data_IF_163756315122
#
_entry.id   IF_163756315122
#
_cell.length_a   1.000
_cell.length_b   1.000
_cell.length_c   1.000
_cell.angle_alpha   90.00
_cell.angle_beta   90.00
_cell.angle_gamma   90.00
#
_symmetry.space_group_name_H-M   'P 1'
#
loop_
_entity.id
_entity.type
_entity.pdbx_description
1 polymer ?
#
# COMPACT_ATOMS: atom_id res chain seq x y z
N UNK A 1 21.67 54.76 -1.12
CA UNK A 1 20.84 53.50 -0.16
C UNK A 1 19.75 52.67 -0.63
N UNK A 2 18.38 53.66 -1.73
CA UNK A 2 17.48 52.73 -1.79
C UNK A 2 17.67 51.25 -2.40
N UNK A 3 18.82 51.74 -3.62
CA UNK A 3 18.98 50.79 -4.71
C UNK A 3 20.02 49.54 -3.79
N UNK A 4 20.36 50.14 -2.73
CA UNK A 4 21.21 48.40 -2.02
C UNK A 4 20.01 47.68 -1.27
N UNK A 5 18.88 48.51 -0.80
CA UNK A 5 17.83 48.34 -0.01
C UNK A 5 17.10 47.08 -1.10
N UNK A 6 16.67 47.54 -2.39
CA UNK A 6 16.38 47.06 -3.40
C UNK A 6 16.84 45.22 -3.82
N UNK A 7 18.23 45.59 -3.84
CA UNK A 7 19.16 44.69 -4.06
C UNK A 7 19.24 43.70 -3.29
N UNK A 8 19.23 43.68 -1.73
CA UNK A 8 19.26 43.33 -0.46
C UNK A 8 17.76 42.34 -0.27
N UNK A 9 16.70 43.28 -1.22
CA UNK A 9 15.08 42.65 -0.81
C UNK A 9 14.97 41.41 -1.80
N UNK A 10 15.45 41.61 -2.94
CA UNK A 10 15.72 40.95 -4.24
C UNK A 10 16.76 39.52 -4.03
N UNK A 11 17.90 39.67 -3.43
CA UNK A 11 18.69 38.58 -2.98
C UNK A 11 17.96 37.60 -2.39
N UNK A 12 17.52 38.36 -0.87
CA UNK A 12 16.98 37.81 -0.15
C UNK A 12 15.46 36.57 -0.58
N UNK A 13 14.44 37.36 -1.50
CA UNK A 13 13.82 37.04 -2.14
C UNK A 13 14.09 35.30 -3.11
N UNK A 14 15.25 35.87 -3.51
CA UNK A 14 15.35 34.38 -4.84
C UNK A 14 15.99 33.68 -3.57
N UNK A 15 17.14 34.14 -2.49
CA UNK A 15 17.36 32.70 -1.96
C UNK A 15 16.15 31.89 -0.81
N UNK A 16 15.36 32.74 -0.48
CA UNK A 16 13.65 32.27 -0.08
C UNK A 16 13.15 30.96 -1.33
N UNK A 17 12.87 31.70 -2.28
CA UNK A 17 12.38 30.66 -3.59
C UNK A 17 13.21 29.40 -3.96
N UNK A 18 14.67 29.45 -3.66
CA UNK A 18 16.04 28.25 -4.26
C UNK A 18 15.41 27.61 -2.74
N UNK A 19 15.59 28.14 -1.46
CA UNK A 19 15.21 27.31 -0.05
C UNK A 19 14.23 26.36 -0.15
N UNK A 20 12.96 26.96 -0.71
CA UNK A 20 11.51 26.14 -1.17
C UNK A 20 12.05 25.02 -2.17
N UNK A 21 12.51 25.15 -3.36
CA UNK A 21 12.41 24.62 -4.05
C UNK A 21 13.36 23.44 -4.22
N UNK A 22 14.44 24.01 -3.53
CA UNK A 22 15.55 22.52 -2.93
C UNK A 22 14.74 21.73 -1.60
N UNK A 23 13.87 22.35 -0.99
CA UNK A 23 12.70 21.87 0.14
C UNK A 23 12.24 20.69 -0.98
N UNK A 24 11.10 21.66 -1.45
CA UNK A 24 10.59 20.39 -2.07
C UNK A 24 11.52 19.20 -3.13
N UNK A 25 12.10 19.78 -4.01
CA UNK A 25 13.31 18.26 -4.71
C UNK A 25 13.52 17.32 -3.43
N UNK A 26 14.14 17.85 -2.29
CA UNK A 26 14.54 17.18 -1.11
C UNK A 26 13.33 16.04 -0.83
N UNK A 27 12.01 16.46 -0.24
CA UNK A 27 10.98 16.03 0.06
C UNK A 27 10.72 14.89 -0.90
N UNK A 28 10.70 15.21 -2.31
CA UNK A 28 9.94 14.52 -3.14
C UNK A 28 10.82 13.13 -3.78
N UNK A 29 12.64 13.39 -3.44
CA UNK A 29 13.33 12.61 -3.28
C UNK A 29 13.00 11.24 -1.76
N UNK A 30 12.84 11.84 -0.86
CA UNK A 30 12.02 10.71 0.08
C UNK A 30 11.01 9.91 0.16
N UNK A 31 10.21 10.75 -0.93
CA UNK A 31 8.73 9.32 -1.57
C UNK A 31 9.39 8.79 -2.58
N UNK A 32 10.15 9.02 -3.80
CA UNK A 32 10.49 8.03 -4.32
C UNK A 32 11.72 7.07 -3.53
N UNK A 33 12.36 7.31 -2.83
CA UNK A 33 13.54 6.51 -2.60
C UNK A 33 13.41 6.71 -1.36
N UNK A 34 12.07 5.91 -0.43
CA UNK A 34 12.14 5.22 1.44
C UNK A 34 13.37 4.34 1.33
N UNK A 35 13.77 4.72 2.94
CA UNK A 35 14.69 3.82 3.45
C UNK A 35 13.69 2.31 4.07
N UNK A 36 14.25 1.42 3.79
CA UNK A 36 13.98 -0.09 3.78
C UNK A 36 13.80 0.02 5.50
N UNK A 37 12.68 -0.44 6.12
CA UNK A 37 12.63 -0.73 8.03
C UNK A 37 13.07 -1.97 7.92
N UNK A 38 14.08 -2.39 8.79
CA UNK A 38 14.44 -3.83 9.18
C UNK A 38 13.52 -4.56 10.03
N UNK A 39 12.96 -5.03 9.51
CA UNK A 39 12.02 -6.10 10.10
C UNK A 39 11.90 -6.41 11.57
N UNK A 40 11.55 -6.15 12.78
CA UNK A 40 11.32 -6.12 13.91
C UNK A 40 10.52 -6.80 14.34
N UNK A 41 10.35 -7.22 15.55
CA UNK A 41 9.01 -8.20 16.25
C UNK A 41 7.84 -6.97 16.60
N UNK A 42 8.58 -5.78 16.84
CA UNK A 42 7.29 -5.33 17.50
C UNK A 42 6.39 -4.47 16.10
N UNK A 43 7.04 -4.46 15.07
CA UNK A 43 6.59 -3.57 14.13
C UNK A 43 6.11 -4.91 13.20
N UNK A 44 6.44 -6.22 12.39
CA UNK A 44 5.94 -7.29 11.74
C UNK A 44 5.76 -8.38 12.40
N UNK A 45 5.36 -8.74 14.07
CA UNK A 45 5.47 -9.75 14.37
C UNK A 45 6.56 -11.46 14.45
N UNK A 46 6.37 -11.48 12.90
CA UNK A 46 7.24 -12.34 12.23
C UNK A 46 8.08 -11.89 11.03
N UNK A 47 9.92 -12.22 11.19
CA UNK A 47 10.49 -11.33 10.70
C UNK A 47 12.02 -12.71 9.96
N UNK A 48 10.78 -14.18 9.95
CA UNK A 48 11.96 -15.24 9.39
C UNK A 48 11.06 -15.37 8.18
N UNK A 49 11.41 -16.62 7.85
CA UNK A 49 10.69 -17.03 6.29
C UNK A 49 8.86 -17.52 6.91
N UNK A 50 8.16 -18.01 6.27
CA UNK A 50 7.03 -18.48 6.54
C UNK A 50 7.37 -19.90 8.02
N UNK A 51 8.68 -20.39 7.11
CA UNK A 51 8.49 -21.75 8.41
C UNK A 51 8.67 -21.30 9.69
N UNK A 52 9.08 -19.77 10.08
CA UNK A 52 8.44 -19.22 10.95
C UNK A 52 7.56 -19.51 12.06
N UNK A 53 6.38 -19.86 11.25
CA UNK A 53 5.06 -20.12 11.24
C UNK A 53 4.38 -21.52 10.93
N UNK A 54 5.19 -22.34 10.63
CA UNK A 54 4.96 -24.04 10.13
C UNK A 54 4.32 -23.98 8.89
N UNK A 55 4.88 -22.84 7.62
CA UNK A 55 4.41 -23.19 6.51
C UNK A 55 5.79 -23.52 5.72
N UNK A 56 4.81 -24.46 4.42
CA UNK A 56 6.14 -25.38 3.51
C UNK A 56 5.90 -23.86 3.36
N UNK A 57 7.13 -23.43 1.52
CA UNK A 57 6.83 -22.03 1.19
C UNK A 57 8.00 -22.27 -0.05
N UNK A 58 7.92 -21.63 -1.28
CA UNK A 58 8.78 -21.73 -2.43
C UNK A 58 9.45 -20.61 -2.64
N UNK A 59 10.82 -20.07 -3.00
CA UNK A 59 11.45 -18.85 -3.25
C UNK A 59 11.03 -18.58 -4.75
N UNK A 60 10.10 -17.25 -5.34
CA UNK A 60 9.51 -17.31 -6.34
C UNK A 60 10.55 -16.18 -6.75
N UNK A 61 10.59 -15.90 -8.23
CA UNK A 61 11.03 -14.49 -8.85
C UNK A 61 9.69 -14.40 -10.14
N UNK A 62 9.73 -12.94 -9.88
CA UNK A 62 8.82 -12.72 -10.91
C UNK A 62 8.66 -11.87 -12.13
N UNK A 63 8.35 -11.50 -12.69
CA UNK A 63 8.69 -9.93 -13.29
C UNK A 63 7.51 -9.45 -14.11
N UNK A 64 7.83 -7.87 -13.69
CA UNK A 64 6.45 -6.99 -13.66
C UNK A 64 6.53 -7.07 -15.42
N UNK A 65 5.47 -6.50 -15.97
CA UNK A 65 5.07 -5.85 -17.03
C UNK A 65 6.34 -4.68 -17.70
N UNK A 66 6.85 -4.05 -17.01
CA UNK A 66 7.61 -3.22 -17.23
C UNK A 66 9.81 -3.54 -16.69
N UNK A 67 9.36 -4.68 -16.76
CA UNK A 67 10.48 -5.34 -16.53
C UNK A 67 11.53 -5.74 -15.22
N UNK A 68 10.89 -4.84 -14.30
CA UNK A 68 11.07 -5.09 -13.01
C UNK A 68 11.12 -6.36 -12.30
N UNK A 69 12.60 -6.86 -11.94
CA UNK A 69 12.74 -8.46 -11.17
C UNK A 69 12.03 -8.34 -10.04
N UNK A 70 10.88 -9.27 -9.41
CA UNK A 70 10.59 -9.34 -8.13
C UNK A 70 10.25 -10.79 -7.84
N UNK A 71 10.70 -10.22 -6.05
CA UNK A 71 11.05 -11.55 -5.05
C UNK A 71 9.72 -12.16 -4.60
N UNK A 72 9.87 -13.03 -4.18
CA UNK A 72 8.55 -13.19 -3.15
C UNK A 72 8.85 -15.37 -2.63
N UNK A 73 7.29 -14.85 -2.13
CA UNK A 73 7.65 -16.53 -1.73
C UNK A 73 5.77 -16.74 -1.73
N UNK A 74 5.88 -18.35 -2.74
CA UNK A 74 5.01 -19.03 -2.92
C UNK A 74 4.42 -20.19 -1.56
N UNK A 75 3.48 -19.86 -0.96
CA UNK A 75 2.80 -20.72 -0.29
C UNK A 75 1.63 -21.76 -0.38
N UNK A 76 2.16 -23.14 -0.70
CA UNK A 76 1.09 -24.02 -0.87
C UNK A 76 -0.27 -24.02 -0.41
N UNK A 77 -1.38 -24.57 -0.60
CA UNK A 77 -2.20 -24.35 -0.18
C UNK A 77 -3.59 -25.99 -0.56
N UNK A 78 -4.10 -25.94 0.06
CA UNK A 78 -5.24 -27.06 -0.16
C UNK A 78 -6.59 -26.84 -1.23
N UNK A 79 -6.53 -25.35 -1.72
CA UNK A 79 -7.58 -25.31 -2.51
C UNK A 79 -6.90 -24.88 -3.77
N UNK A 80 -7.76 -25.59 -4.74
CA UNK A 80 -7.34 -25.78 -6.26
C UNK A 80 -7.26 -24.90 -7.08
N UNK A 81 -8.69 -23.86 -6.76
CA UNK A 81 -8.97 -22.77 -7.53
C UNK A 81 -9.05 -21.36 -7.04
N UNK A 82 -8.88 -21.18 -5.64
CA UNK A 82 -9.08 -19.56 -5.10
C UNK A 82 -8.17 -19.41 -4.02
N UNK A 83 -6.74 -18.34 -4.20
CA UNK A 83 -5.78 -18.35 -3.64
C UNK A 83 -6.21 -16.40 -3.44
N UNK A 84 -4.55 -16.09 -2.13
CA UNK A 84 -4.67 -14.84 -1.83
C UNK A 84 -3.34 -14.03 -2.32
N UNK A 85 -3.03 -12.93 -3.05
CA UNK A 85 -2.05 -12.52 -2.56
C UNK A 85 -1.45 -11.56 -1.66
N UNK A 86 -0.43 -11.20 -1.06
CA UNK A 86 -0.71 -10.32 0.45
C UNK A 86 0.60 -9.14 -0.31
N UNK A 87 0.23 -8.01 0.03
CA UNK A 87 1.15 -6.91 -0.19
C UNK A 87 1.41 -5.68 0.43
N UNK A 88 2.36 -5.87 0.88
CA UNK A 88 3.05 -5.39 2.24
C UNK A 88 2.87 -3.46 1.65
N UNK A 89 3.31 -2.56 3.02
CA UNK A 89 2.94 -0.90 2.68
C UNK A 89 4.79 -0.49 2.58
N UNK A 90 5.02 0.92 2.50
CA UNK A 90 6.04 1.57 2.14
C UNK A 90 7.00 1.15 3.01
N UNK A 91 8.32 0.58 2.46
CA UNK A 91 9.15 0.72 3.54
C UNK A 91 9.38 -0.93 4.49
N UNK A 92 8.32 -1.52 3.67
CA UNK A 92 8.13 -2.34 4.59
C UNK A 92 8.66 -4.04 3.31
N UNK A 93 7.93 -5.08 3.58
CA UNK A 93 8.62 -6.34 2.76
C UNK A 93 7.55 -7.39 2.94
N UNK A 94 7.84 -8.09 2.27
CA UNK A 94 6.83 -9.25 2.59
C UNK A 94 6.32 -10.22 3.18
N UNK A 95 7.32 -9.93 4.45
CA UNK A 95 7.24 -10.73 5.69
C UNK A 95 5.54 -9.91 6.67
N UNK A 96 5.46 -8.80 6.25
CA UNK A 96 4.37 -8.21 6.88
C UNK A 96 2.98 -9.05 6.46
N UNK A 97 3.16 -10.12 5.22
CA UNK A 97 2.21 -10.89 5.37
C UNK A 97 1.76 -11.64 6.29
N UNK A 98 2.56 -12.38 6.70
CA UNK A 98 3.42 -13.81 7.40
C UNK A 98 2.10 -13.94 9.00
N UNK A 99 1.58 -12.56 9.15
CA UNK A 99 0.51 -12.14 10.21
C UNK A 99 -0.69 -12.65 9.92
N UNK A 100 -1.17 -12.67 9.08
CA UNK A 100 -2.68 -12.91 8.41
C UNK A 100 -2.73 -14.44 7.36
N UNK A 101 -1.10 -14.92 7.16
CA UNK A 101 -1.18 -16.01 6.18
C UNK A 101 -1.34 -16.66 6.99
N UNK A 102 -1.43 -17.22 8.06
CA UNK A 102 -2.04 -18.29 9.43
C UNK A 102 -3.22 -18.24 9.30
N UNK A 103 -3.91 -17.12 9.26
CA UNK A 103 -5.78 -18.02 8.92
C UNK A 103 -5.63 -17.98 7.48
N UNK A 104 -5.02 -17.70 6.46
CA UNK A 104 -5.56 -18.11 5.26
C UNK A 104 -4.93 -19.77 5.18
N UNK A 105 -4.08 -19.65 5.62
CA UNK A 105 -3.60 -21.34 5.57
C UNK A 105 -4.69 -22.23 5.98
N UNK A 106 -5.35 -21.58 7.08
CA UNK A 106 -6.02 -22.95 8.00
C UNK A 106 -7.28 -22.87 7.02
N UNK A 107 -7.35 -22.38 6.13
CA UNK A 107 -8.50 -22.40 5.32
C UNK A 107 -8.16 -22.87 4.02
N UNK A 108 -7.20 -23.29 3.70
CA UNK A 108 -6.72 -23.70 2.84
C UNK A 108 -5.46 -23.15 1.40
N UNK A 109 -6.05 -21.82 1.51
CA UNK A 109 -5.52 -20.98 0.26
C UNK A 109 -3.90 -20.75 0.37
N UNK A 110 -3.77 -21.33 -1.05
CA UNK A 110 -2.36 -21.00 -1.90
C UNK A 110 -2.49 -19.19 -1.88
N UNK A 111 -0.78 -19.32 -1.54
CA UNK A 111 -0.70 -17.59 -0.85
C UNK A 111 0.75 -17.11 -1.64
N UNK A 112 0.22 -16.11 -2.24
CA UNK A 112 1.78 -15.54 -2.65
C UNK A 112 2.01 -14.17 -2.04
N UNK A 113 3.11 -14.15 -1.44
CA UNK A 113 3.68 -12.89 -0.56
C UNK A 113 4.59 -12.13 -1.36
N UNK A 114 5.01 -11.06 -1.87
CA UNK A 114 5.74 -10.01 -2.66
C UNK A 114 6.62 -8.96 -2.02
N UNK A 115 7.39 -9.07 -2.44
CA UNK A 115 8.19 -7.68 -2.24
C UNK A 115 7.94 -6.61 -3.30
N UNK A 116 7.51 -5.89 -3.16
CA UNK A 116 6.96 -4.58 -4.02
C UNK A 116 8.38 -4.25 -4.90
N UNK A 117 8.93 -3.74 -5.81
CA UNK A 117 9.92 -3.07 -6.88
C UNK A 117 10.32 -1.99 -5.69
N UNK A 118 11.57 -1.73 -5.66
CA UNK A 118 12.26 -0.87 -4.46
C UNK A 118 12.09 -1.55 -3.23
N UNK A 119 11.84 -2.69 -2.49
CA UNK A 119 11.99 -3.23 -1.48
C UNK A 119 12.24 -4.46 -1.49
N UNK A 120 12.55 -4.79 0.06
CA UNK A 120 13.49 -6.37 0.32
C UNK A 120 14.17 -6.71 -0.65
N UNK A 121 14.02 -8.06 -1.26
CA UNK A 121 15.01 -8.82 -2.57
C UNK A 121 14.37 -8.23 -3.73
N UNK A 122 13.88 -7.74 -3.79
CA UNK A 122 13.06 -7.20 -5.58
C UNK A 122 14.45 -5.91 -5.82
N UNK A 123 13.99 -6.18 -7.42
CA UNK A 123 15.36 -5.04 -8.04
C UNK A 123 14.90 -3.86 -7.34
N UNK A 124 15.68 -3.08 -7.30
CA UNK A 124 15.65 -1.44 -6.66
C UNK A 124 15.31 -0.77 -7.99
N UNK A 125 14.44 -0.01 -7.64
CA UNK A 125 13.73 0.85 -8.59
C UNK A 125 13.38 2.31 -7.85
N UNK A 126 12.28 3.24 -8.15
CA UNK A 126 11.69 4.01 -7.15
C UNK A 126 10.14 3.77 -7.08
N UNK A 127 10.05 4.12 -5.33
CA UNK A 127 8.38 3.89 -4.82
C UNK A 127 7.50 5.15 -5.57
N UNK A 128 6.35 4.47 -6.06
CA UNK A 128 5.34 5.22 -6.81
C UNK A 128 4.04 5.78 -6.19
N UNK A 129 3.57 5.27 -4.55
CA UNK A 129 2.88 5.19 -4.07
C UNK A 129 2.07 4.17 -4.38
N UNK A 130 2.13 3.52 -5.47
CA UNK A 130 1.24 2.42 -5.95
C UNK A 130 0.90 2.46 -7.10
N UNK A 131 1.20 3.55 -8.13
CA UNK A 131 1.14 3.94 -9.46
C UNK A 131 1.81 2.37 -9.95
N UNK A 132 3.22 1.94 -10.06
CA UNK A 132 4.03 1.32 -10.62
C UNK A 132 3.86 0.03 -10.04
N UNK A 133 3.53 -0.31 -8.63
CA UNK A 133 3.57 -0.89 -7.66
C UNK A 133 2.10 -2.27 -8.06
N UNK A 134 1.22 -1.27 -8.68
CA UNK A 134 0.41 -2.11 -8.84
C UNK A 134 0.53 -3.21 -10.61
N UNK A 135 1.28 -2.75 -10.73
CA UNK A 135 2.20 -3.69 -11.75
C UNK A 135 2.94 -5.35 -11.51
N UNK A 136 3.23 -4.81 -10.05
CA UNK A 136 4.02 -6.19 -9.19
C UNK A 136 2.93 -7.08 -8.75
N UNK A 137 1.87 -6.26 -7.98
CA UNK A 137 0.70 -7.27 -8.36
C UNK A 137 0.00 -7.62 -9.06
N UNK A 138 -0.14 -7.31 -10.30
CA UNK A 138 -0.43 -8.04 -11.62
C UNK A 138 0.50 -9.23 -11.94
N UNK A 139 1.71 -9.11 -11.34
CA UNK A 139 2.76 -10.34 -11.75
C UNK A 139 2.29 -11.07 -11.02
N UNK A 140 2.08 -10.96 -9.77
CA UNK A 140 1.97 -12.17 -8.86
C UNK A 140 0.32 -12.90 -9.23
N UNK A 141 -1.09 -11.92 -9.42
CA UNK A 141 -1.69 -12.29 -10.27
C UNK A 141 -1.82 -13.28 -11.19
N UNK A 142 -0.89 -13.11 -11.98
CA UNK A 142 -0.34 -13.40 -13.34
C UNK A 142 0.09 -15.04 -12.83
N UNK A 143 1.13 -15.05 -12.23
CA UNK A 143 1.93 -16.00 -11.53
C UNK A 143 0.89 -17.24 -11.06
N UNK A 144 -0.09 -16.94 -9.95
CA UNK A 144 -1.60 -17.68 -9.36
C UNK A 144 -2.12 -18.35 -10.15
N UNK A 145 -2.87 -17.20 -11.93
CA UNK A 145 -3.36 -17.82 -13.11
C UNK A 145 -2.61 -18.79 -13.26
N UNK A 146 -1.31 -19.07 -13.73
CA UNK A 146 -0.32 -19.78 -14.30
C UNK A 146 -0.35 -21.14 -13.46
N UNK A 147 -0.40 -20.85 -12.09
CA UNK A 147 -0.38 -22.29 -10.92
C UNK A 147 -2.28 -23.22 -11.33
N UNK A 148 -2.97 -22.80 -12.40
CA UNK A 148 -4.18 -23.03 -12.41
C UNK A 148 -5.70 -22.19 -10.86
N UNK A 149 -4.99 -21.17 -10.46
CA UNK A 149 -5.78 -20.61 -9.29
C UNK A 149 -6.84 -19.82 -10.21
N UNK A 150 -8.18 -19.54 -10.29
CA UNK A 150 -8.75 -18.68 -11.09
C UNK A 150 -9.47 -17.43 -10.41
N UNK A 151 -9.82 -17.70 -8.89
CA UNK A 151 -10.39 -16.98 -7.80
C UNK A 151 -9.25 -16.30 -7.13
N UNK A 152 -9.26 -15.46 -7.39
CA UNK A 152 -7.17 -14.10 -6.70
C UNK A 152 -8.04 -13.20 -5.79
N UNK A 153 -7.86 -13.35 -4.36
CA UNK A 153 -8.09 -12.35 -3.41
C UNK A 153 -6.90 -11.58 -3.41
N UNK A 154 -6.54 -10.23 -2.89
CA UNK A 154 -5.82 -9.52 -2.38
C UNK A 154 -5.91 -8.77 -0.96
N UNK A 155 -5.13 -9.12 -0.31
CA UNK A 155 -5.01 -8.28 1.22
C UNK A 155 -3.71 -7.44 0.71
N UNK A 156 -3.64 -6.25 1.00
CA UNK A 156 -2.84 -5.26 1.64
C UNK A 156 -2.98 -4.30 2.48
N UNK A 157 -2.03 -3.72 2.90
CA UNK A 157 -1.35 -2.94 4.32
C UNK A 157 -0.87 -1.46 4.00
N UNK A 158 -1.04 -0.46 4.47
CA UNK A 158 -1.07 0.82 4.11
C UNK A 158 -1.13 0.96 2.41
N UNK A 159 0.62 1.56 1.84
CA UNK A 159 0.61 1.45 0.78
C UNK A 159 0.38 0.32 -0.07
N UNK A 160 0.38 -0.54 0.53
CA UNK A 160 -0.40 -1.67 -0.10
C UNK A 160 -1.48 -1.81 -0.51
N UNK A 161 -2.31 -1.61 0.69
CA UNK A 161 -3.97 -1.41 0.67
C UNK A 161 -4.27 -0.08 -0.53
N UNK A 162 -3.23 0.60 -0.56
CA UNK A 162 -4.04 1.84 -1.70
C UNK A 162 -3.54 1.08 -3.22
N UNK A 163 -2.34 0.08 -3.17
CA UNK A 163 -1.45 -0.25 -4.24
C UNK A 163 -2.85 -1.41 -4.85
N UNK A 164 -3.11 -2.14 -3.85
CA UNK A 164 -4.14 -3.32 -4.52
C UNK A 164 -5.65 -2.69 -4.71
N UNK A 165 -6.05 -1.49 -4.26
CA UNK A 165 -7.21 -0.76 -4.51
C UNK A 165 -7.29 -0.33 -6.33
N UNK A 166 -5.89 0.16 -6.41
CA UNK A 166 -5.45 0.33 -7.76
C UNK A 166 -5.20 -0.88 -8.86
N UNK A 167 -4.56 -1.84 -8.16
CA UNK A 167 -4.50 -3.00 -9.35
C UNK A 167 -5.69 -3.83 -9.18
N UNK A 168 -6.61 -4.05 -8.50
CA UNK A 168 -8.09 -4.70 -8.35
C UNK A 168 -9.21 -3.45 -9.50
N UNK A 169 -8.62 -2.25 -9.74
CA UNK A 169 -9.82 -1.59 -10.55
C UNK A 169 -8.92 -1.94 -11.80
N UNK A 170 -7.95 -2.28 -12.14
CA UNK A 170 -7.45 -2.39 -13.69
C UNK A 170 -7.45 -3.86 -14.02
N UNK A 171 -7.04 -4.74 -12.61
CA UNK A 171 -7.01 -6.45 -13.08
C UNK A 171 -8.38 -6.84 -12.73
N UNK A 172 -9.52 -7.45 -13.67
CA UNK A 172 -10.11 -8.11 -13.45
C UNK A 172 -10.40 -9.50 -12.85
N UNK A 173 -9.15 -9.87 -13.09
CA UNK A 173 -8.78 -11.66 -12.12
C UNK A 173 -8.96 -11.15 -10.78
N UNK A 174 -8.79 -10.47 -10.00
CA UNK A 174 -8.66 -9.42 -8.79
C UNK A 174 -10.33 -9.85 -8.15
N UNK A 175 -10.99 -10.96 -7.45
CA UNK A 175 -12.07 -11.16 -7.31
C UNK A 175 -12.59 -10.78 -6.18
N UNK A 176 -11.58 -10.39 -5.02
CA UNK A 176 -11.70 -9.72 -3.92
C UNK A 176 -10.98 -8.79 -2.94
N UNK A 177 -11.24 -7.82 -2.59
CA UNK A 177 -9.84 -7.33 -1.91
C UNK A 177 -10.30 -6.67 -0.65
N UNK A 178 -8.79 -6.97 0.80
CA UNK A 178 -8.74 -6.75 1.86
C UNK A 178 -8.07 -5.47 2.22
N UNK A 179 -7.87 -4.05 2.36
CA UNK A 179 -7.31 -3.05 2.85
C UNK A 179 -7.04 -2.45 3.54
N UNK A 180 -6.24 -2.72 4.85
CA UNK A 180 -6.24 -2.89 6.30
C UNK A 180 -5.09 -1.15 5.90
N UNK A 181 -5.93 -0.17 6.44
CA UNK A 181 -4.75 0.97 6.63
C UNK A 181 -4.22 1.94 5.28
N UNK A 182 -5.28 1.76 4.66
CA UNK A 182 -4.69 2.25 2.82
C UNK A 182 -5.37 4.05 3.12
N UNK A 183 -4.43 4.61 2.03
CA UNK A 183 -4.79 6.12 1.97
C UNK A 183 -5.65 6.53 0.72
N UNK A 184 -6.15 7.64 0.83
CA UNK A 184 -7.03 7.84 -0.32
C UNK A 184 -6.83 8.21 -1.66
N UNK A 185 -5.53 9.30 -1.32
CA UNK A 185 -5.01 9.99 -2.04
C UNK A 185 -3.57 10.38 -1.81
N UNK A 186 -2.72 10.63 -2.15
CA UNK A 186 -1.23 11.33 -2.42
C UNK A 186 -1.36 12.90 -1.69
N UNK A 187 -2.09 13.55 -2.01
CA UNK A 187 -2.08 14.59 -1.95
C UNK A 187 -2.43 14.87 0.17
N UNK A 188 -3.72 14.08 0.51
CA UNK A 188 -4.27 14.43 1.53
C UNK A 188 -3.07 14.23 2.21
N UNK A 189 -2.95 12.75 2.09
CA UNK A 189 -1.69 12.24 3.28
C UNK A 189 -0.20 13.06 3.30
N UNK A 190 0.14 13.21 1.92
CA UNK A 190 1.26 14.86 2.56
C UNK A 190 0.80 15.79 2.66
N UNK A 191 0.03 16.51 2.97
CA UNK A 191 -0.98 17.41 3.59
C UNK A 191 -1.18 17.20 4.99
N UNK A 192 -1.50 15.92 5.60
CA UNK A 192 -1.97 15.54 6.96
C UNK A 192 -0.12 15.34 7.23
N UNK A 193 0.85 14.37 6.82
CA UNK A 193 1.78 14.55 7.20
C UNK A 193 2.51 15.73 7.92
N UNK A 194 2.26 16.35 6.42
CA UNK A 194 3.37 17.90 6.53
C UNK A 194 2.60 19.25 7.52
N UNK A 195 1.31 18.82 7.93
CA UNK A 195 0.89 18.79 8.91
C UNK A 195 1.09 18.72 10.72
N UNK A 196 1.67 17.61 10.42
CA UNK A 196 1.69 16.86 11.45
C UNK A 196 3.04 17.03 11.79
N UNK A 197 4.17 16.61 11.27
CA UNK A 197 5.57 16.30 11.36
C UNK A 197 6.31 17.51 11.10
N UNK A 198 5.75 18.99 10.53
CA UNK A 198 6.66 19.85 10.32
C UNK A 198 5.42 21.41 10.63
N UNK A 199 4.77 21.36 10.87
CA UNK A 199 3.43 22.29 11.70
C UNK A 199 3.61 23.75 10.72
N UNK A 200 3.98 23.76 9.37
CA UNK A 200 4.32 24.77 8.75
C UNK A 200 3.22 25.38 7.95
N UNK A 201 3.24 26.62 8.46
CA UNK A 201 2.25 27.41 7.43
C UNK A 201 2.42 26.86 6.16
N UNK A 202 1.22 27.44 5.16
CA UNK A 202 0.98 26.93 3.92
C UNK A 202 1.96 25.57 3.39
N UNK A 203 1.60 24.83 4.21
CA UNK A 203 1.88 23.04 3.99
C UNK A 203 1.20 23.15 2.76
N UNK A 204 -0.35 23.06 2.17
CA UNK A 204 -1.08 22.92 1.11
C UNK A 204 -0.15 23.51 0.27
N UNK A 205 0.55 24.68 -0.04
CA UNK A 205 1.50 25.10 -1.36
C UNK A 205 2.76 24.40 -1.51
N UNK A 206 3.04 23.84 -0.45
CA UNK A 206 4.56 23.31 -0.46
C UNK A 206 3.96 22.03 -0.84
N UNK A 207 3.36 21.10 -0.56
CA UNK A 207 3.07 20.03 -0.89
C UNK A 207 2.62 19.41 -2.01
N UNK A 208 2.09 20.66 -2.87
CA UNK A 208 1.17 20.75 -4.59
C UNK A 208 2.83 20.63 -4.82
N UNK A 209 3.95 21.41 -4.23
CA UNK A 209 5.34 21.79 -5.23
C UNK A 209 6.27 20.17 -4.92
N UNK A 210 5.64 19.92 -3.60
CA UNK A 210 6.47 18.45 -3.39
C UNK A 210 6.11 17.18 -4.64
N UNK A 211 4.55 17.10 -4.87
CA UNK A 211 3.45 16.22 -5.54
C UNK A 211 4.19 16.44 -6.73
N UNK A 212 4.31 18.07 -7.61
CA UNK A 212 4.39 18.44 -8.93
C UNK A 212 6.39 17.44 -9.14
N UNK A 213 7.16 17.84 -8.21
CA UNK A 213 8.60 17.22 -8.58
C UNK A 213 8.41 15.95 -8.18
N UNK A 214 7.70 15.32 -7.84
CA UNK A 214 7.49 13.62 -7.13
C UNK A 214 7.02 13.24 -8.79
N UNK A 215 6.03 13.87 -9.23
CA UNK A 215 5.51 13.53 -10.47
C UNK A 215 6.50 13.78 -11.85
N UNK A 216 7.31 15.32 -12.00
CA UNK A 216 8.06 14.74 -13.12
C UNK A 216 8.95 13.88 -13.10
N UNK A 217 9.89 13.61 -11.83
CA UNK A 217 10.97 12.83 -11.34
C UNK A 217 10.48 11.25 -12.11
N UNK A 218 9.51 10.65 -11.38
CA UNK A 218 8.62 9.13 -11.34
C UNK A 218 7.67 9.18 -12.61
N UNK A 219 7.54 10.25 -13.53
CA UNK A 219 7.11 10.08 -14.54
C UNK A 219 5.45 9.67 -14.19
N UNK A 220 4.66 9.99 -13.09
CA UNK A 220 3.64 9.61 -12.27
C UNK A 220 2.03 10.80 -12.53
N UNK A 221 1.28 10.39 -13.14
CA UNK A 221 -0.36 11.34 -12.64
C UNK A 221 -0.57 10.79 -11.87
N UNK A 222 -0.34 11.41 -9.99
CA UNK A 222 -0.73 11.17 -9.07
C UNK A 222 -2.48 11.99 -8.79
N UNK A 223 -3.33 12.55 -9.79
CA UNK A 223 -4.24 13.00 -9.39
C UNK A 223 -5.18 12.46 -9.83
N UNK A 224 -5.21 12.21 -11.23
CA UNK A 224 -6.16 11.35 -12.09
C UNK A 224 -6.44 10.31 -11.92
N UNK A 225 -5.60 9.44 -11.37
CA UNK A 225 -5.68 7.77 -10.82
C UNK A 225 -5.30 7.62 -8.98
N UNK A 226 -6.23 7.51 -8.45
CA UNK A 226 -6.13 7.52 -6.86
C UNK A 226 -7.34 6.78 -6.41
N UNK A 227 -6.97 5.93 -5.35
CA UNK A 227 -7.86 4.86 -4.87
C UNK A 227 -8.87 5.44 -4.68
N UNK A 228 -9.05 6.73 -3.95
CA UNK A 228 -10.95 6.98 -4.49
C UNK A 228 -11.44 7.49 -5.68
N UNK A 229 -10.53 7.51 -6.14
CA UNK A 229 -11.35 7.82 -7.84
C UNK A 229 -12.13 6.57 -8.32
N UNK A 230 -10.82 5.37 -8.16
CA UNK A 230 -11.10 4.22 -8.53
C UNK A 230 -12.07 3.32 -8.18
N UNK A 231 -12.26 3.42 -6.47
CA UNK A 231 -12.62 2.28 -5.57
C UNK A 231 -13.96 1.90 -6.14
N UNK A 232 -14.86 2.94 -6.45
CA UNK A 232 -16.42 2.90 -6.60
C UNK A 232 -16.17 1.81 -8.15
N UNK A 233 -15.25 1.44 -8.85
CA UNK A 233 -15.84 0.90 -10.27
C UNK A 233 -14.97 -0.59 -9.90
N UNK A 234 -14.24 -1.03 -8.83
CA UNK A 234 -14.44 -2.28 -8.50
C UNK A 234 -15.80 -3.21 -7.91
N UNK A 235 -16.84 -2.78 -7.71
CA UNK A 235 -18.12 -2.82 -8.12
C UNK A 235 -18.18 -3.99 -9.27
N UNK A 236 -18.68 -5.19 -9.14
CA UNK A 236 -19.84 -6.02 -7.95
C UNK A 236 -18.68 -6.50 -6.86
N UNK A 237 -17.22 -6.75 -7.44
CA UNK A 237 -16.58 -7.08 -6.13
C UNK A 237 -15.84 -6.96 -4.66
N UNK A 238 -16.53 -7.41 -4.14
CA UNK A 238 -16.32 -7.47 -2.46
C UNK A 238 -15.41 -6.87 -2.39
N UNK A 239 -15.37 -5.56 -1.09
CA UNK A 239 -14.26 -5.12 -0.67
C UNK A 239 -14.60 -4.44 0.27
N UNK A 240 -13.50 -5.42 1.55
CA UNK A 240 -13.32 -5.00 3.06
C UNK A 240 -12.41 -3.67 3.05
N UNK A 241 -12.41 -2.55 4.35
CA UNK A 241 -11.68 -1.84 4.38
C UNK A 241 -11.76 -1.85 5.94
N UNK A 242 -10.11 -1.72 6.53
CA UNK A 242 -9.97 -1.87 8.05
C UNK A 242 -9.33 -0.94 8.55
N UNK A 243 -9.23 -0.34 9.36
CA UNK A 243 -8.58 1.03 9.64
C UNK A 243 -8.41 1.19 11.42
N UNK A 244 -7.81 1.61 11.51
CA UNK A 244 -7.51 2.16 13.34
C UNK A 244 -7.61 3.14 13.44
N UNK A 245 -8.88 3.90 15.21
CA UNK A 245 -9.24 4.74 15.25
C UNK A 245 -7.76 5.70 15.51
N UNK A 246 -7.08 5.25 16.12
CA UNK A 246 -5.21 6.04 16.70
C UNK A 246 -4.75 5.42 15.92
N UNK A 247 -4.67 5.67 14.25
CA UNK A 247 -3.50 5.54 13.24
C UNK A 247 -3.15 7.18 12.89
N UNK A 248 -1.94 7.07 13.50
CA UNK A 248 -1.53 8.61 13.26
C UNK A 248 -0.94 9.05 11.97
N UNK A 249 -0.25 7.47 10.84
CA UNK A 249 0.21 7.52 10.10
C UNK A 249 -0.40 8.11 8.87
N UNK A 250 -1.78 6.88 8.59
CA UNK A 250 -2.78 7.25 7.77
C UNK A 250 -4.27 7.86 8.63
N UNK A 251 -4.78 8.44 9.04
CA UNK A 251 -5.64 8.69 9.19
C UNK A 251 -6.79 8.11 9.13
N UNK A 252 -7.68 7.75 10.23
CA UNK A 252 -9.11 6.75 9.97
C UNK A 252 -10.05 7.88 8.89
N UNK A 253 -9.97 9.08 8.75
CA UNK A 253 -10.97 9.66 7.80
C UNK A 253 -10.54 9.48 6.42
N UNK A 254 -9.08 8.44 6.14
CA UNK A 254 -8.98 7.76 4.87
C UNK A 254 -9.73 6.56 4.67
N UNK A 255 -10.08 5.70 5.44
CA UNK A 255 -10.72 4.31 5.61
C UNK A 255 -12.04 4.85 5.11
N UNK A 256 -12.24 5.75 6.18
CA UNK A 256 -14.09 5.88 6.05
C UNK A 256 -14.27 7.05 4.85
N UNK A 257 -13.34 7.70 4.11
CA UNK A 257 -13.82 7.92 3.04
C UNK A 257 -13.64 7.17 1.58
N UNK A 258 -12.66 6.32 2.05
CA UNK A 258 -12.24 5.09 0.85
C UNK A 258 -14.24 4.16 1.06
N UNK A 259 -14.52 4.15 2.49
CA UNK A 259 -15.94 3.08 2.83
C UNK A 259 -16.91 3.79 1.80
N UNK A 260 -17.15 5.07 2.41
CA UNK A 260 -18.58 5.99 2.01
C UNK A 260 -18.26 6.16 0.54
N UNK A 261 -16.88 5.91 -0.70
CA UNK A 261 -17.03 6.26 -1.73
C UNK A 261 -17.11 4.62 -2.75
N UNK A 262 -16.72 3.78 -1.66
CA UNK A 262 -17.28 2.20 -2.52
C UNK A 262 -18.25 1.88 -2.95
N UNK A 263 -18.52 0.94 -3.99
CA UNK A 263 -19.54 0.84 -4.25
C UNK A 263 -20.07 -0.91 -3.46
N UNK A 264 -21.17 -1.32 -3.46
CA UNK A 264 -21.48 -2.55 -2.82
C UNK A 264 -20.83 -4.25 -3.63
N UNK A 265 -20.54 -4.81 -3.22
CA UNK A 265 -20.55 -5.40 -2.09
C UNK A 265 -19.27 -4.74 -0.98
N UNK A 266 -19.53 -4.02 -0.09
CA UNK A 266 -18.66 -2.96 0.83
C UNK A 266 -18.63 -3.53 1.91
N UNK A 267 -16.94 -3.73 2.83
CA UNK A 267 -17.32 -4.12 4.40
C UNK A 267 -16.62 -3.34 5.03
N UNK A 268 -16.55 -2.79 6.38
CA UNK A 268 -15.91 -1.84 7.07
C UNK A 268 -15.47 -2.55 8.71
N UNK A 269 -14.61 -2.69 9.19
CA UNK A 269 -14.00 -2.75 10.10
C UNK A 269 -13.16 -1.61 11.11
N UNK A 270 -13.71 -1.14 11.86
CA UNK A 270 -12.90 0.42 12.51
C UNK A 270 -12.20 -0.30 13.80
N UNK A 271 -10.97 -0.02 14.17
CA UNK A 271 -10.60 -0.70 15.51
C UNK A 271 -10.22 0.60 16.18
N UNK A 272 -11.14 0.47 17.23
CA UNK A 272 -11.05 1.33 18.45
C UNK A 272 -9.70 1.27 19.03
N UNK A 273 -8.71 2.80 19.38
CA UNK A 273 -7.75 2.26 19.31
C UNK A 273 -6.51 1.99 18.53
N UNK A 274 -6.82 1.40 17.66
CA UNK A 274 -5.80 0.56 16.30
C UNK A 274 -5.13 1.49 16.10
N UNK A 275 -3.52 1.21 16.19
CA UNK A 275 -2.32 1.67 15.47
C UNK A 275 -2.42 1.94 14.03
N UNK A 276 -1.81 1.90 12.84
CA UNK A 276 -1.46 1.61 12.01
C UNK A 276 -1.02 0.52 11.38
N UNK A 277 -1.94 -0.37 10.78
CA UNK A 277 -2.07 -1.80 10.18
C UNK A 277 -1.65 -2.69 11.25
N UNK A 278 -2.27 -2.44 12.57
CA UNK A 278 -2.14 -3.24 13.88
C UNK A 278 -3.75 -4.28 13.84
N UNK A 279 -4.10 -4.40 12.77
CA UNK A 279 -5.70 -4.78 12.89
C UNK A 279 -5.26 -6.43 13.76
N UNK A 280 -4.41 -6.73 13.46
CA UNK A 280 -4.17 -8.72 13.90
C UNK A 280 -3.55 -8.18 15.53
N UNK A 281 -2.57 -7.31 15.71
CA UNK A 281 -2.56 -6.84 17.45
C UNK A 281 -3.60 -6.72 18.15
N UNK A 282 -4.38 -5.96 16.97
CA UNK A 282 -5.37 -4.99 18.81
C UNK A 282 -6.93 -6.20 18.84
N UNK A 283 -6.97 -6.92 17.63
CA UNK A 283 -7.62 -7.99 18.41
C UNK A 283 -7.41 -9.38 17.25
N UNK A 284 -6.52 -10.23 17.50
CA UNK A 284 -6.62 -11.18 16.47
C UNK A 284 -7.31 -12.25 16.18
N UNK A 285 -8.31 -12.35 17.02
CA UNK A 285 -9.31 -13.54 17.05
C UNK A 285 -10.34 -13.02 16.24
N UNK A 286 -10.91 -11.96 16.22
CA UNK A 286 -11.47 -11.46 15.05
C UNK A 286 -11.24 -11.01 13.91
N UNK A 287 -9.64 -10.65 14.20
CA UNK A 287 -9.01 -9.93 12.78
C UNK A 287 -9.04 -11.67 11.46
N UNK A 288 -8.93 -13.14 12.59
CA UNK A 288 -8.72 -13.82 11.85
C UNK A 288 -9.80 -14.27 11.44
N UNK A 289 -11.06 -14.51 12.21
CA UNK A 289 -12.47 -14.74 12.01
C UNK A 289 -12.55 -13.99 10.50
N UNK A 290 -13.07 -12.35 10.37
CA UNK A 290 -13.28 -11.63 9.98
C UNK A 290 -12.46 -11.37 8.27
N UNK A 291 -11.06 -11.91 8.26
CA UNK A 291 -10.16 -12.43 6.97
C UNK A 291 -10.82 -13.73 6.56
N UNK A 292 -10.91 -14.72 7.32
CA UNK A 292 -11.33 -16.03 6.55
C UNK A 292 -12.66 -15.54 6.17
N UNK A 293 -13.75 -15.24 6.99
CA UNK A 293 -15.45 -15.17 6.72
C UNK A 293 -15.04 -14.71 5.55
N UNK A 294 -14.37 -13.35 4.78
CA UNK A 294 -14.63 -12.57 4.12
C UNK A 294 -14.09 -13.64 2.39
N UNK A 295 -13.02 -13.90 2.69
CA UNK A 295 -12.16 -14.47 1.24
C UNK A 295 -13.21 -15.93 1.07
N UNK A 296 -13.64 -16.57 1.90
CA UNK A 296 -14.49 -17.36 2.23
C UNK A 296 -15.84 -17.24 0.79
N UNK A 297 -16.82 -15.88 1.57
CA UNK A 297 -17.51 -15.66 0.92
C UNK A 297 -17.67 -15.10 -0.35
N UNK A 298 -16.64 -14.63 -0.38
CA UNK A 298 -15.75 -13.55 -1.53
C UNK A 298 -15.09 -14.44 -2.70
N UNK A 299 -14.53 -15.90 -2.44
CA UNK A 299 -14.09 -16.62 -3.85
C UNK A 299 -14.68 -17.67 -3.32
N UNK A 300 -15.16 -18.52 -2.22
CA UNK A 300 -15.58 -19.68 -2.94
C UNK A 300 -17.02 -19.75 -2.98
N UNK A 301 -18.03 -18.46 -2.81
CA UNK A 301 -19.57 -18.92 -3.18
C UNK A 301 -19.78 -18.03 -4.21
N UNK A 302 -19.15 -17.84 -4.98
CA UNK A 302 -19.52 -17.59 -6.28
C UNK A 302 -19.48 -18.10 -7.73
#
# INVERSE_FOLDING_TARGET
MLKIIIRAVITVSVLLVLSVLIGAWHFSGQLLYPDDYPCNAEHYIFCESPAQIGLEYEEIALEAEDGVRLSGWFIPGRLDNAGVVLVHGRGATRHAGLRDAIALSEQGYPMVLIDLRNSGESERSFNSMGFHEAKDVHSAVAFMKEKGIDKIGVVGYSMGASTSILAMSENPDIDAGWFDSGFQDLDTIIQERGRRDYGLPAVEQFSRLVRWFYEKRGGLDTETRTPLNVIASISPRPVMIVHGTADIIVTVNHGRTLYDTAAEPKFYWEIPEGRHTRSYQADQEKSTRLISDFFSQGLQNR
#
